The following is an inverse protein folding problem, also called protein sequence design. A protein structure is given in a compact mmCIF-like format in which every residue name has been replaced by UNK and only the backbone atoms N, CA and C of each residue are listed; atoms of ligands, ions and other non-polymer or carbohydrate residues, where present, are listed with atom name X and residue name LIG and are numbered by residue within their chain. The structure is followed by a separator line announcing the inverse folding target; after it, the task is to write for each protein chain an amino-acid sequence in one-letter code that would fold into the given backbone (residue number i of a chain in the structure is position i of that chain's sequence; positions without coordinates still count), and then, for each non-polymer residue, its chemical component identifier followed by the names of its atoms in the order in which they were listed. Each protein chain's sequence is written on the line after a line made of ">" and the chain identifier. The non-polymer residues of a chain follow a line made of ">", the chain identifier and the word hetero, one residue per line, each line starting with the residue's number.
data_IF_376246955627
#
_entry.id   IF_376246955627
#
_cell.length_a   1.000
_cell.length_b   1.000
_cell.length_c   1.000
_cell.angle_alpha   90.00
_cell.angle_beta   90.00
_cell.angle_gamma   90.00
#
_symmetry.space_group_name_H-M   'P 1'
#
loop_
_entity.id
_entity.type
_entity.pdbx_description
1 polymer ?
#
# COMPACT_ATOMS: atom_id res chain seq x y z
N UNK A 1 -15.07 11.24 13.69
CA UNK A 1 -14.54 10.28 12.82
C UNK A 1 -13.19 10.59 12.32
N UNK A 2 -13.00 11.65 11.46
CA UNK A 2 -11.40 12.03 11.13
C UNK A 2 -10.38 12.25 11.99
N UNK A 3 -10.73 12.35 13.47
CA UNK A 3 -10.11 12.90 14.46
C UNK A 3 -9.57 11.30 14.70
N UNK A 4 -9.92 10.48 14.64
CA UNK A 4 -9.86 9.22 15.45
C UNK A 4 -8.47 8.13 14.67
N UNK A 5 -8.16 8.35 13.43
CA UNK A 5 -7.39 7.61 12.35
C UNK A 5 -5.87 8.23 12.32
N UNK A 6 -5.56 9.65 12.79
CA UNK A 6 -4.30 9.75 12.68
C UNK A 6 -4.16 10.35 14.21
N UNK A 7 -4.11 9.67 15.60
CA UNK A 7 -3.89 10.20 16.59
C UNK A 7 -2.77 9.13 16.69
N UNK A 8 -1.31 10.02 16.72
CA UNK A 8 -0.14 9.28 16.63
C UNK A 8 0.09 7.92 18.01
N UNK A 9 -0.55 8.63 19.18
CA UNK A 9 -0.52 7.78 20.66
C UNK A 9 -1.08 6.25 20.19
N UNK A 10 -2.43 6.29 19.99
CA UNK A 10 -3.25 4.86 19.32
C UNK A 10 -2.90 4.55 18.29
N UNK A 11 -2.16 4.64 17.14
CA UNK A 11 -1.24 4.33 16.50
C UNK A 11 -0.02 3.45 16.85
N UNK A 12 0.86 4.33 17.37
CA UNK A 12 2.16 3.20 18.42
C UNK A 12 1.22 2.30 19.04
N UNK A 13 0.23 2.17 20.13
CA UNK A 13 0.15 1.60 20.87
C UNK A 13 -0.84 0.28 20.01
N UNK A 14 -1.52 0.67 19.20
CA UNK A 14 -2.24 -0.55 18.37
C UNK A 14 -1.25 -1.19 17.38
N UNK A 15 -0.02 -1.43 17.70
CA UNK A 15 0.67 -2.43 16.68
C UNK A 15 0.18 -2.42 15.37
N UNK A 16 -0.55 -1.72 14.54
CA UNK A 16 -1.07 -1.97 13.05
C UNK A 16 0.31 -1.87 12.31
N UNK A 17 -0.10 -2.61 11.15
CA UNK A 17 1.03 -2.95 10.04
C UNK A 17 0.43 -1.96 9.29
N UNK A 18 1.65 -1.21 8.18
CA UNK A 18 1.00 -0.71 7.11
C UNK A 18 0.53 -1.45 5.92
N UNK A 19 0.74 -2.52 6.00
CA UNK A 19 0.18 -3.59 5.06
C UNK A 19 -1.50 -3.36 5.15
N UNK A 20 -1.54 -3.73 6.51
CA UNK A 20 -3.08 -3.79 6.71
C UNK A 20 -3.95 -2.16 6.87
N UNK A 21 -3.27 -1.25 6.81
CA UNK A 21 -3.54 0.38 6.75
C UNK A 21 -3.84 0.32 4.85
N UNK A 22 -2.67 -0.26 4.33
CA UNK A 22 -2.82 0.06 2.74
C UNK A 22 -3.75 -1.21 1.62
N UNK A 23 -4.27 -2.02 2.77
CA UNK A 23 -5.38 -2.52 2.14
C UNK A 23 -6.95 -1.99 2.38
N UNK A 24 -6.92 -1.38 3.47
CA UNK A 24 -8.24 -0.73 3.92
C UNK A 24 -7.94 0.85 2.73
N UNK A 25 -7.38 0.95 2.37
CA UNK A 25 -7.21 2.21 1.47
C UNK A 25 -7.24 1.40 0.42
N UNK A 26 -6.96 0.66 -0.82
CA UNK A 26 -7.11 0.00 -1.82
C UNK A 26 -8.73 -0.40 -1.61
N UNK A 27 -9.30 -1.02 -0.29
CA UNK A 27 -10.25 -1.41 -0.88
C UNK A 27 -11.37 -0.30 -0.63
N UNK A 28 -11.23 0.93 -0.02
CA UNK A 28 -11.63 2.17 0.30
C UNK A 28 -12.15 2.82 -1.13
N UNK A 29 -11.19 2.89 -1.87
CA UNK A 29 -10.87 3.62 -3.41
C UNK A 29 -11.32 2.72 -4.23
N UNK A 30 -10.96 1.38 -4.11
CA UNK A 30 -11.69 0.72 -5.35
C UNK A 30 -12.77 -0.53 -5.36
N UNK A 31 -13.07 -0.80 -4.28
CA UNK A 31 -14.22 -1.49 -4.23
C UNK A 31 -15.53 -1.01 -4.61
N UNK A 32 -15.88 0.20 -4.79
CA UNK A 32 -17.04 1.10 -5.25
C UNK A 32 -17.34 0.67 -6.77
N UNK A 33 -15.85 0.72 -7.54
CA UNK A 33 -15.97 0.33 -8.91
C UNK A 33 -15.85 -0.83 -9.18
N UNK A 34 -14.94 -1.97 -8.40
CA UNK A 34 -15.44 -2.81 -8.82
C UNK A 34 -16.23 -4.19 -8.84
N UNK A 35 -16.76 -3.53 -7.42
CA UNK A 35 -18.92 -3.97 -7.32
C UNK A 35 -19.72 -3.68 -8.12
N UNK A 36 -19.16 -2.98 -8.48
CA UNK A 36 -20.51 -2.19 -9.56
C UNK A 36 -20.06 -2.56 -10.94
N UNK A 37 -18.82 -3.30 -11.29
CA UNK A 37 -18.29 -3.71 -12.31
C UNK A 37 -18.87 -5.12 -13.00
N UNK A 38 -18.63 -6.22 -11.38
CA UNK A 38 -19.26 -7.13 -11.23
C UNK A 38 -20.50 -7.18 -11.48
N UNK A 39 -21.35 -6.24 -10.86
CA UNK A 39 -23.14 -6.05 -10.77
C UNK A 39 -23.27 -5.90 -12.09
N UNK A 40 -22.73 -5.15 -12.92
CA UNK A 40 -22.81 -4.80 -14.75
C UNK A 40 -22.63 -6.11 -15.51
N UNK A 41 -21.84 -6.50 -15.53
CA UNK A 41 -21.82 -8.09 -15.78
C UNK A 41 -22.51 -9.20 -15.31
N UNK A 42 -22.46 -9.73 -14.32
CA UNK A 42 -23.05 -10.70 -14.19
C UNK A 42 -25.29 -10.15 -14.15
N UNK A 43 -25.98 -9.20 -13.99
CA UNK A 43 -26.89 -8.79 -13.62
C UNK A 43 -27.44 -8.02 -14.91
N UNK A 44 -26.90 -7.60 -15.77
CA UNK A 44 -27.55 -6.74 -16.45
C UNK A 44 -28.04 -5.42 -16.32
N UNK A 45 -27.39 -4.71 -14.69
CA UNK A 45 -28.22 -3.20 -14.19
C UNK A 45 -27.52 -2.37 -15.31
N UNK A 46 -28.67 -1.42 -15.09
CA UNK A 46 -28.20 -0.34 -15.58
C UNK A 46 -26.91 0.50 -14.64
N UNK A 47 -26.20 0.95 -15.76
CA UNK A 47 -24.80 1.75 -15.67
C UNK A 47 -24.96 2.25 -14.19
N UNK A 48 -24.70 2.46 -12.91
CA UNK A 48 -24.41 3.42 -12.10
C UNK A 48 -22.79 3.67 -11.89
N UNK A 49 -22.30 5.11 -11.66
CA UNK A 49 -21.73 5.86 -11.12
C UNK A 49 -21.15 5.12 -9.27
N UNK A 50 -19.74 4.96 -9.34
CA UNK A 50 -19.45 4.63 -7.83
C UNK A 50 -19.39 6.20 -7.14
N UNK A 51 -19.57 5.87 -6.02
CA UNK A 51 -19.50 6.81 -4.91
C UNK A 51 -18.36 7.60 -4.93
N UNK A 52 -18.53 8.94 -4.55
CA UNK A 52 -17.16 9.75 -4.93
C UNK A 52 -16.63 9.40 -3.54
N UNK A 53 -15.07 9.55 -3.80
CA UNK A 53 -14.31 8.86 -2.97
C UNK A 53 -13.85 10.21 -1.95
N UNK A 54 -13.64 10.17 -1.00
CA UNK A 54 -13.37 10.85 -0.15
C UNK A 54 -11.72 11.69 -0.17
N UNK A 55 -11.09 12.81 -0.78
CA UNK A 55 -9.84 13.09 -0.40
C UNK A 55 -9.31 13.29 0.82
N UNK A 56 -9.93 13.73 1.68
CA UNK A 56 -9.46 14.11 3.05
C UNK A 56 -9.00 12.64 3.57
N UNK A 57 -10.21 11.46 3.26
CA UNK A 57 -10.33 10.35 3.95
C UNK A 57 -8.72 9.67 3.26
N UNK A 58 -8.87 9.48 2.07
CA UNK A 58 -7.51 8.87 1.30
C UNK A 58 -6.18 9.55 2.19
N UNK A 59 -6.05 11.10 1.93
CA UNK A 59 -4.78 11.51 2.81
C UNK A 59 -4.31 11.29 3.72
N UNK A 60 -5.99 10.94 5.01
CA UNK A 60 -5.31 10.49 6.59
C UNK A 60 -5.28 8.93 6.45
N UNK A 61 -6.00 8.25 5.31
CA UNK A 61 -4.82 7.27 5.27
C UNK A 61 -3.50 6.35 5.04
N UNK A 62 -2.89 7.45 4.18
CA UNK A 62 -1.84 8.01 3.14
C UNK A 62 -0.91 8.42 4.36
N UNK A 63 -1.50 8.93 5.58
CA UNK A 63 -0.87 9.55 6.86
C UNK A 63 -0.28 8.47 7.69
N UNK A 64 -1.63 7.62 7.67
CA UNK A 64 -1.46 6.66 8.39
C UNK A 64 -0.27 5.56 8.41
N UNK A 65 -0.56 5.19 6.79
CA UNK A 65 0.52 4.09 6.24
C UNK A 65 1.65 4.52 7.03
N UNK A 66 2.20 5.96 6.47
CA UNK A 66 3.72 6.41 6.80
C UNK A 66 3.53 5.97 8.44
N UNK A 67 2.57 6.84 9.35
CA UNK A 67 3.14 6.54 10.88
C UNK A 67 2.90 5.00 11.45
N UNK A 68 2.44 4.11 10.69
CA UNK A 68 2.63 2.99 11.39
C UNK A 68 3.97 1.74 10.46
N UNK A 69 4.60 2.67 9.75
CA UNK A 69 6.00 1.86 9.37
C UNK A 69 6.79 1.97 10.56
N UNK A 70 6.74 3.02 11.63
CA UNK A 70 7.94 3.10 12.93
C UNK A 70 7.26 1.45 13.90
N UNK A 71 5.87 1.45 13.39
CA UNK A 71 5.98 -0.33 13.89
C UNK A 71 6.35 -1.44 13.44
N UNK A 72 7.17 -1.42 12.60
CA UNK A 72 7.86 -2.70 12.00
C UNK A 72 9.08 -2.97 12.74
N UNK A 73 8.90 -3.71 13.21
CA UNK A 73 10.51 -4.56 13.75
C UNK A 73 11.57 -4.78 12.15
N UNK A 74 12.58 -4.43 12.54
CA UNK A 74 13.84 -4.61 11.24
C UNK A 74 14.56 -5.76 11.99
N UNK A 75 14.84 -6.86 11.02
CA UNK A 75 15.46 -7.86 11.31
C UNK A 75 16.89 -7.89 11.20
N UNK A 76 17.47 -6.51 10.18
CA UNK A 76 18.94 -6.19 10.50
C UNK A 76 19.36 -6.90 9.37
N UNK A 77 18.95 -7.50 8.56
CA UNK A 77 19.69 -8.10 7.75
C UNK A 77 19.69 -7.26 6.60
N UNK A 78 20.70 -7.62 5.21
CA UNK A 78 20.37 -7.17 4.22
C UNK A 78 19.55 -7.29 3.16
N UNK A 79 18.60 -7.21 2.50
CA UNK A 79 17.35 -7.31 1.44
C UNK A 79 17.97 -7.12 -0.29
N UNK A 80 17.78 -8.07 -1.16
CA UNK A 80 17.20 -7.47 -2.30
C UNK A 80 15.87 -7.77 -2.82
N UNK A 81 15.25 -6.87 -3.22
CA UNK A 81 14.10 -6.98 -3.45
C UNK A 81 12.98 -7.02 -4.78
N UNK A 82 13.80 -8.21 -5.53
CA UNK A 82 12.60 -8.29 -6.91
C UNK A 82 11.28 -8.37 -6.94
N UNK A 83 11.09 -6.88 -7.91
CA UNK A 83 9.18 -6.73 -7.99
C UNK A 83 9.24 -7.19 -9.52
N UNK A 84 8.51 -7.82 -10.13
CA UNK A 84 8.28 -8.06 -11.50
C UNK A 84 7.44 -7.29 -11.98
N UNK A 85 7.74 -6.97 -13.14
CA UNK A 85 7.31 -5.33 -13.70
C UNK A 85 6.64 -5.78 -15.09
N UNK A 86 6.54 -7.28 -15.37
CA UNK A 86 6.00 -7.93 -15.98
C UNK A 86 3.70 -7.35 -16.05
N UNK A 87 3.23 -8.06 -15.64
CA UNK A 87 1.77 -8.25 -16.08
C UNK A 87 1.02 -7.95 -14.58
N UNK A 88 1.65 -7.57 -13.33
CA UNK A 88 1.24 -7.47 -12.51
C UNK A 88 -0.14 -6.51 -12.17
N UNK A 89 0.17 -5.52 -12.82
CA UNK A 89 -0.79 -4.14 -13.02
C UNK A 89 -2.39 -4.67 -13.81
N UNK A 90 -1.95 -6.09 -14.43
CA UNK A 90 -3.42 -6.57 -15.15
C UNK A 90 -4.06 -7.63 -14.31
N UNK A 91 -3.02 -7.90 -12.95
CA UNK A 91 -3.87 -8.84 -12.31
C UNK A 91 -4.12 -8.65 -10.47
N UNK A 92 -5.04 -8.79 -10.34
CA UNK A 92 -5.86 -8.93 -8.86
C UNK A 92 -5.03 -10.32 -7.92
N UNK A 93 -4.76 -9.62 -6.74
CA UNK A 93 -4.32 -10.14 -5.50
C UNK A 93 -5.77 -11.33 -5.25
N UNK A 94 -5.45 -12.69 -5.07
CA UNK A 94 -6.87 -13.64 -5.26
C UNK A 94 -7.51 -13.19 -3.55
N UNK A 95 -6.62 -12.82 -2.71
CA UNK A 95 -7.66 -12.70 -1.36
C UNK A 95 -7.79 -11.08 -0.69
N UNK A 96 -7.28 -10.83 -1.97
CA UNK A 96 -7.30 -8.75 -1.57
C UNK A 96 -7.84 -8.51 -2.99
N UNK A 97 -9.07 -8.72 -3.10
CA UNK A 97 -9.88 -8.65 -4.97
C UNK A 97 -9.90 -7.19 -4.68
N UNK A 98 -9.86 -6.14 -3.63
CA UNK A 98 -9.45 -4.58 -4.57
C UNK A 98 -8.15 -4.25 -4.46
N UNK A 99 -7.38 -4.88 -4.85
CA UNK A 99 -5.57 -4.62 -4.84
C UNK A 99 -4.95 -5.69 -5.80
N UNK A 100 -4.48 -4.47 -6.99
CA UNK A 100 -3.74 -5.09 -7.66
C UNK A 100 -2.33 -6.23 -7.58
N UNK A 101 -1.96 -6.80 -7.63
CA UNK A 101 -0.37 -7.71 -7.38
C UNK A 101 0.81 -6.36 -7.85
N UNK A 102 0.45 -5.49 -8.68
CA UNK A 102 1.84 -4.78 -8.37
C UNK A 102 1.83 -3.87 -7.21
N UNK A 103 0.09 -3.39 -6.68
CA UNK A 103 0.03 -2.37 -5.60
C UNK A 103 0.57 -3.70 -3.98
N UNK A 104 0.40 -4.85 -4.16
CA UNK A 104 0.86 -5.47 -3.09
C UNK A 104 2.38 -5.75 -2.78
N UNK A 105 2.85 -5.64 -3.85
CA UNK A 105 4.25 -6.14 -4.44
C UNK A 105 5.63 -4.77 -3.99
N UNK A 106 4.21 -3.24 -3.99
CA UNK A 106 5.08 -1.99 -4.05
C UNK A 106 4.83 -2.05 -2.62
N UNK A 107 3.72 -1.99 -2.17
CA UNK A 107 3.31 -2.16 -0.55
C UNK A 107 4.24 -3.01 0.41
N UNK A 108 4.85 -4.25 0.11
CA UNK A 108 5.71 -5.26 0.63
C UNK A 108 7.32 -4.98 0.51
N UNK A 109 7.41 -4.41 -1.17
CA UNK A 109 8.87 -3.35 -0.82
C UNK A 109 9.05 -2.16 -0.37
N UNK A 110 8.05 -1.73 -0.16
CA UNK A 110 8.62 0.11 0.67
C UNK A 110 9.07 -0.24 2.51
N UNK A 111 8.12 -1.69 2.57
CA UNK A 111 8.02 -1.70 4.19
C UNK A 111 9.27 -2.04 4.29
N UNK A 112 9.91 -3.21 3.45
CA UNK A 112 11.43 -3.56 3.56
C UNK A 112 12.41 -2.18 3.43
N UNK A 113 11.95 -1.75 2.68
CA UNK A 113 12.97 -0.84 2.07
C UNK A 113 13.04 0.71 3.53
N UNK A 114 11.58 0.68 4.39
CA UNK A 114 11.79 1.70 5.21
C UNK A 114 12.61 1.17 6.61
N UNK A 115 12.41 0.32 6.68
CA UNK A 115 12.25 -0.82 7.73
C UNK A 115 14.01 -0.99 7.83
N UNK A 116 14.38 -1.51 6.68
CA UNK A 116 15.99 -1.97 6.95
C UNK A 116 16.86 -0.88 6.08
N UNK A 117 17.89 -0.74 6.63
CA UNK A 117 19.57 0.08 6.71
C UNK A 117 19.54 -0.12 5.69
N UNK A 118 19.48 -1.62 5.20
CA UNK A 118 20.60 -1.84 3.66
C UNK A 118 19.20 -3.37 2.78
N UNK A 119 18.47 -2.27 1.85
CA UNK A 119 17.64 -2.82 1.18
C UNK A 119 17.75 -1.84 0.12
N UNK A 120 18.00 -2.85 -1.37
CA UNK A 120 18.10 -2.53 -2.53
C UNK A 120 16.59 -3.45 -3.02
N UNK A 121 15.61 -2.35 -3.97
CA UNK A 121 14.79 -2.52 -4.56
C UNK A 121 15.16 -2.72 -6.30
N UNK A 122 14.81 -3.77 -6.90
CA UNK A 122 14.72 -3.84 -8.56
C UNK A 122 13.77 -4.17 -8.69
N UNK A 123 13.53 -3.41 -10.32
CA UNK A 123 12.65 -3.68 -11.19
C UNK A 123 13.04 -4.78 -12.13
N UNK A 124 12.00 -5.54 -12.45
CA UNK A 124 12.41 -6.89 -13.09
C UNK A 124 11.68 -7.00 -14.09
N UNK A 125 11.80 -7.23 -15.48
CA UNK A 125 11.03 -7.34 -16.61
C UNK A 125 11.98 -8.27 -17.56
N UNK A 126 11.66 -9.62 -17.62
CA UNK A 126 12.08 -10.01 -18.47
C UNK A 126 13.61 -10.54 -18.02
N UNK A 127 14.71 -10.87 -18.69
CA UNK A 127 16.12 -11.13 -18.43
C UNK A 127 16.42 -9.63 -17.69
N UNK A 128 15.91 -8.55 -17.72
CA UNK A 128 16.32 -6.89 -17.21
C UNK A 128 16.02 -7.09 -15.51
N UNK A 129 16.68 -6.15 -14.84
CA UNK A 129 17.13 -6.27 -13.55
C UNK A 129 17.47 -4.39 -13.49
N UNK A 130 15.87 -3.58 -13.05
CA UNK A 130 16.88 -2.04 -12.86
C UNK A 130 16.30 -1.68 -11.58
N UNK A 131 17.34 -0.87 -11.10
CA UNK A 131 17.24 -0.66 -9.72
C UNK A 131 16.31 0.76 -9.18
N UNK A 132 15.69 0.35 -8.71
CA UNK A 132 14.65 1.72 -8.05
C UNK A 132 15.39 2.48 -7.08
N UNK A 133 15.58 3.98 -7.47
CA UNK A 133 15.91 5.00 -6.42
C UNK A 133 15.21 5.58 -5.77
N UNK A 134 14.54 4.79 -4.70
CA UNK A 134 13.35 5.90 -3.77
C UNK A 134 14.71 6.69 -2.98
N UNK A 135 13.71 8.09 -3.63
CA UNK A 135 14.45 9.46 -2.70
C UNK A 135 14.08 9.29 -1.18
N UNK A 136 15.06 8.90 -0.11
CA UNK A 136 14.63 8.68 1.07
C UNK A 136 14.41 10.17 1.60
N UNK A 137 13.18 10.41 1.92
CA UNK A 137 12.86 11.54 2.74
C UNK A 137 12.97 10.82 4.44
N UNK A 138 14.29 10.45 4.56
CA UNK A 138 14.63 10.26 6.23
C UNK A 138 13.77 11.20 6.90
N UNK A 139 12.85 11.08 7.51
CA UNK A 139 12.81 12.00 8.59
C UNK A 139 13.79 11.69 9.63
N UNK A 140 14.41 12.85 9.94
CA UNK A 140 15.54 12.83 11.01
C UNK A 140 14.46 12.42 12.22
N UNK A 141 15.06 11.53 12.68
CA UNK A 141 14.57 10.93 14.39
C UNK A 141 14.16 12.21 15.06
N UNK A 142 13.34 12.70 15.69
CA UNK A 142 13.77 13.88 16.88
C UNK A 142 14.47 13.22 17.99
N UNK A 143 15.57 13.08 18.50
CA UNK A 143 16.70 12.76 19.37
C UNK A 143 15.78 13.51 20.34
N UNK A 144 15.37 12.48 21.71
CA UNK A 144 14.60 12.75 22.93
C UNK A 144 15.57 13.57 23.52
#
# INVERSE_FOLDING_TARGET
>A
FVYVLCNVNSVAESRIQPSRVFIDLCTYQFAPKYKLELAAKSFRRLAQKPPAISYDLVTNLEKLIMATYDNVEPTGLRYVIAVDNSDMHKRRCAHLQYMMTSQAAAAIAVTFYVAEKQCDILLCQGSTATPINLKSKKTKKFQK
#
